data_IF_782644739234
#
_entry.id   IF_782644739234
#
_cell.length_a   1.000
_cell.length_b   1.000
_cell.length_c   1.000
_cell.angle_alpha   90.00
_cell.angle_beta   90.00
_cell.angle_gamma   90.00
#
_symmetry.space_group_name_H-M   'P 1'
#
loop_
_entity.id
_entity.type
_entity.pdbx_description
1 polymer ?
#
# COMPACT_ATOMS: atom_id res chain seq x y z
N UNK A 1 -7.09 -4.30 -15.60
CA UNK A 1 -6.36 -2.70 -15.03
C UNK A 1 -7.40 -1.26 -14.91
N UNK A 2 -7.86 -1.08 -15.86
CA UNK A 2 -8.75 0.22 -15.79
C UNK A 2 -10.46 -0.09 -15.36
N UNK A 3 -10.71 -1.53 -14.94
CA UNK A 3 -11.99 -1.51 -13.50
C UNK A 3 -11.26 -1.47 -12.53
N UNK A 4 -9.80 -2.02 -12.11
CA UNK A 4 -9.12 -1.86 -10.82
C UNK A 4 -9.29 -0.28 -10.54
N UNK A 5 -8.39 0.62 -11.61
CA UNK A 5 -7.89 2.11 -11.12
C UNK A 5 -9.87 2.47 -10.65
N UNK A 6 -10.67 2.36 -11.32
CA UNK A 6 -12.41 2.79 -11.15
C UNK A 6 -12.60 2.61 -9.40
N UNK A 7 -12.28 1.26 -9.28
CA UNK A 7 -12.76 0.89 -8.03
C UNK A 7 -12.28 1.32 -6.74
N UNK A 8 -10.72 2.23 -6.85
CA UNK A 8 -10.33 2.99 -5.82
C UNK A 8 -10.18 4.42 -6.32
N UNK A 9 -10.85 5.09 -7.12
CA UNK A 9 -10.84 6.05 -7.84
C UNK A 9 -9.37 6.99 -7.94
N UNK A 10 -8.52 5.74 -8.64
CA UNK A 10 -6.88 6.16 -8.65
C UNK A 10 -6.84 7.16 -10.28
N UNK A 11 -5.64 7.16 -10.47
CA UNK A 11 -5.04 7.35 -11.31
C UNK A 11 -3.57 6.48 -11.53
N UNK A 12 -3.82 6.48 -13.47
CA UNK A 12 -2.71 6.00 -13.67
C UNK A 12 -1.63 6.70 -13.64
N UNK A 13 -0.57 6.23 -12.96
CA UNK A 13 1.11 6.62 -12.76
C UNK A 13 2.03 5.99 -13.70
N UNK A 14 2.69 7.49 -14.31
CA UNK A 14 3.64 7.25 -15.31
C UNK A 14 5.16 7.85 -14.39
N UNK A 15 5.85 6.73 -14.18
CA UNK A 15 7.29 6.80 -13.57
C UNK A 15 7.73 5.83 -13.08
N UNK A 16 9.15 5.75 -12.38
CA UNK A 16 9.95 4.68 -11.93
C UNK A 16 9.25 4.42 -10.66
N UNK A 17 9.42 3.03 -10.25
CA UNK A 17 8.85 2.81 -8.69
C UNK A 17 10.20 2.45 -8.42
N UNK A 18 11.50 2.45 -7.49
CA UNK A 18 12.46 2.26 -6.67
C UNK A 18 12.17 1.20 -5.82
N UNK A 19 12.99 0.25 -5.51
CA UNK A 19 13.16 -0.34 -4.22
C UNK A 19 12.47 -1.51 -4.37
N UNK A 20 11.72 -2.63 -3.35
CA UNK A 20 11.29 -3.59 -3.05
C UNK A 20 9.88 -3.87 -4.36
N UNK A 21 8.85 -2.71 -3.86
CA UNK A 21 7.82 -2.74 -4.96
C UNK A 21 7.90 -2.92 -6.35
N UNK A 22 8.90 -1.78 -6.92
CA UNK A 22 9.22 -2.16 -8.13
C UNK A 22 10.08 -3.10 -8.83
N UNK A 23 10.72 -3.78 -8.06
CA UNK A 23 11.32 -5.20 -8.52
C UNK A 23 10.37 -6.66 -7.92
N UNK A 24 9.32 -6.59 -7.52
CA UNK A 24 8.37 -7.72 -7.06
C UNK A 24 7.64 -7.54 -8.44
N UNK A 25 7.50 -6.21 -8.75
CA UNK A 25 6.24 -6.14 -9.88
C UNK A 25 6.85 -6.73 -11.62
N UNK A 26 8.76 -6.32 -11.70
CA UNK A 26 9.09 -6.68 -12.63
C UNK A 26 9.45 -8.16 -12.89
N UNK A 27 9.86 -8.78 -11.47
CA UNK A 27 10.11 -10.37 -11.52
C UNK A 27 8.57 -11.14 -11.67
N UNK A 28 7.70 -10.73 -11.25
CA UNK A 28 6.27 -11.21 -11.30
C UNK A 28 5.66 -11.11 -12.77
N UNK A 29 5.96 -10.09 -13.52
CA UNK A 29 5.59 -10.17 -15.06
C UNK A 29 6.71 -10.92 -15.68
N UNK A 30 7.84 -11.01 -15.36
CA UNK A 30 8.38 -12.24 -15.76
C UNK A 30 8.52 -13.43 -15.90
N UNK A 31 7.87 -14.01 -14.52
CA UNK A 31 7.20 -14.95 -13.96
C UNK A 31 5.97 -15.43 -14.94
N UNK A 32 5.24 -14.56 -15.47
CA UNK A 32 3.83 -14.26 -15.97
C UNK A 32 2.60 -14.58 -15.46
N UNK A 33 3.54 -13.70 -13.90
CA UNK A 33 1.90 -13.71 -13.27
C UNK A 33 0.81 -11.91 -13.10
N UNK A 34 -0.08 -12.28 -13.48
CA UNK A 34 -0.38 -10.96 -12.98
C UNK A 34 -0.32 -10.06 -11.95
N UNK A 35 -0.13 -9.50 -11.81
CA UNK A 35 0.58 -8.00 -10.74
C UNK A 35 0.39 -6.92 -11.44
N UNK A 36 0.34 -5.65 -10.36
CA UNK A 36 -0.04 -4.49 -10.20
C UNK A 36 0.37 -3.55 -8.78
N UNK A 37 1.31 -2.96 -8.93
CA UNK A 37 1.52 -1.59 -7.42
C UNK A 37 0.79 -1.02 -7.67
N UNK A 38 0.30 -0.39 -5.99
CA UNK A 38 -0.94 0.97 -5.78
C UNK A 38 0.40 1.69 -5.00
N UNK A 39 0.45 3.13 -5.66
CA UNK A 39 0.93 4.06 -5.24
C UNK A 39 -0.17 4.80 -4.44
N UNK A 40 -0.09 5.39 -2.94
CA UNK A 40 -0.67 6.31 -2.17
C UNK A 40 0.24 7.34 -1.42
N UNK A 41 -0.03 8.84 -2.19
CA UNK A 41 0.62 9.74 -2.10
C UNK A 41 0.57 9.98 -0.56
N UNK A 42 1.96 10.42 0.23
CA UNK A 42 2.06 10.36 1.36
C UNK A 42 2.70 12.23 1.65
N UNK A 43 2.30 12.74 2.82
CA UNK A 43 2.99 13.88 3.34
C UNK A 43 4.82 13.68 3.42
N UNK A 44 5.45 14.04 2.98
CA UNK A 44 6.92 13.34 3.14
C UNK A 44 7.66 13.16 4.56
N UNK A 45 7.12 14.35 5.22
CA UNK A 45 8.39 14.72 6.67
C UNK A 45 8.00 13.64 7.66
N UNK A 46 6.96 12.54 7.82
CA UNK A 46 6.82 12.05 8.70
C UNK A 46 5.85 10.22 8.91
N UNK A 47 5.71 9.66 9.16
CA UNK A 47 4.55 8.45 8.87
C UNK A 47 3.40 8.80 8.67
N UNK A 48 2.39 8.89 7.38
CA UNK A 48 1.69 9.48 7.26
C UNK A 48 0.34 8.04 7.27
N UNK A 49 0.42 7.73 8.73
CA UNK A 49 -1.43 6.88 8.83
C UNK A 49 -2.72 7.15 8.22
N UNK A 50 -2.85 8.25 7.97
CA UNK A 50 -4.06 8.83 6.83
C UNK A 50 -3.47 8.06 5.52
N UNK A 51 -2.55 8.21 4.89
CA UNK A 51 -2.63 7.38 3.99
C UNK A 51 -2.50 5.96 4.12
N UNK A 52 -1.64 5.56 5.08
CA UNK A 52 -1.51 3.85 5.10
C UNK A 52 -2.90 3.19 5.78
N UNK A 53 -3.92 3.83 6.04
CA UNK A 53 -5.75 3.73 6.02
C UNK A 53 -6.23 3.86 4.69
N UNK A 54 -6.04 4.93 3.71
CA UNK A 54 -6.30 4.85 2.69
C UNK A 54 -6.29 3.73 1.52
N UNK A 55 -4.33 3.11 1.74
CA UNK A 55 -4.12 1.86 1.43
C UNK A 55 -4.64 0.51 1.92
N UNK A 56 -4.70 0.45 2.90
CA UNK A 56 -5.41 -0.79 3.70
C UNK A 56 -7.19 -0.61 2.94
N UNK A 57 -7.41 0.37 2.85
CA UNK A 57 -9.19 0.86 2.16
C UNK A 57 -9.12 0.14 0.84
N UNK A 58 -8.25 0.70 -0.03
CA UNK A 58 -8.39 0.11 -1.15
C UNK A 58 -8.28 -1.41 -1.38
N UNK A 59 -7.00 -1.78 -0.62
CA UNK A 59 -6.65 -3.10 -0.86
C UNK A 59 -8.13 -4.01 -0.55
N UNK A 60 -8.54 -3.29 0.40
CA UNK A 60 -9.83 -4.23 0.48
C UNK A 60 -10.57 -3.96 -0.04
N UNK A 61 -11.30 -3.06 -1.25
CA UNK A 61 -12.23 -2.79 -2.47
C UNK A 61 -11.96 -3.49 -3.34
N UNK A 62 -10.17 -3.71 -3.75
CA UNK A 62 -10.09 -4.06 -5.10
C UNK A 62 -10.19 -6.01 -4.98
N UNK A 63 -9.99 -5.87 -3.37
CA UNK A 63 -9.95 -7.65 -3.42
C UNK A 63 -10.96 -8.38 -2.65
N UNK A 64 -12.11 -7.16 -2.65
CA UNK A 64 -13.50 -7.22 -1.84
C UNK A 64 -13.30 -8.35 -1.02
N UNK A 65 -12.73 -7.67 -0.18
CA UNK A 65 -12.10 -8.57 1.56
C UNK A 65 -13.08 -7.78 2.44
N UNK A 66 -13.44 -8.72 3.96
CA UNK A 66 -14.14 -7.72 4.76
C UNK A 66 -13.13 -7.71 5.60
N UNK A 67 -12.55 -7.17 5.32
CA UNK A 67 -11.39 -6.37 6.45
C UNK A 67 -12.10 -4.97 6.82
N UNK A 68 -12.25 -5.03 9.02
CA UNK A 68 -12.12 -4.58 9.57
C UNK A 68 -11.17 -2.91 8.80
N UNK A 69 -11.32 -1.95 8.35
CA UNK A 69 -10.49 -0.85 8.28
C UNK A 69 -9.72 0.21 9.69
N UNK A 70 -8.50 -0.24 10.18
CA UNK A 70 -8.63 -0.05 11.12
C UNK A 70 -8.05 1.99 11.28
N UNK A 71 -8.74 2.96 12.47
CA UNK A 71 -8.20 3.92 12.24
C UNK A 71 -6.81 4.44 12.16
N UNK A 72 -6.53 5.69 12.04
CA UNK A 72 -5.05 6.16 12.11
C UNK A 72 -4.45 5.98 12.91
N UNK A 73 -4.85 6.33 14.35
CA UNK A 73 -4.64 5.86 15.36
C UNK A 73 -4.17 4.59 15.91
N UNK A 74 -5.10 3.37 15.23
CA UNK A 74 -5.20 1.99 15.43
C UNK A 74 -3.58 1.75 14.78
N UNK A 75 -3.30 2.62 13.92
CA UNK A 75 -2.22 2.11 12.46
C UNK A 75 -0.76 2.57 13.41
N UNK A 76 -1.71 4.04 14.15
CA UNK A 76 0.09 4.41 14.39
C UNK A 76 0.37 3.82 15.73
N UNK A 77 -0.18 3.56 16.65
CA UNK A 77 -0.29 2.09 17.45
C UNK A 77 0.69 0.72 17.34
N UNK A 78 -0.17 0.47 16.13
CA UNK A 78 0.69 -0.52 15.86
C UNK A 78 1.88 -0.74 14.83
N UNK A 79 2.39 0.76 14.33
CA UNK A 79 3.78 1.30 13.84
C UNK A 79 4.81 1.21 15.14
N UNK A 80 4.13 2.24 16.06
CA UNK A 80 5.37 2.55 17.05
C UNK A 80 5.14 0.90 18.03
N UNK A 81 4.85 0.15 18.11
CA UNK A 81 5.00 -1.32 18.99
C UNK A 81 5.97 -1.77 18.18
N UNK A 82 5.41 -1.73 16.91
CA UNK A 82 6.49 -2.47 15.96
C UNK A 82 7.99 -2.49 15.42
N UNK A 83 8.32 -1.12 15.76
CA UNK A 83 9.44 0.22 16.25
C UNK A 83 10.42 -0.25 17.19
N UNK A 84 9.65 -0.45 18.42
CA UNK A 84 10.34 -0.82 19.40
C UNK A 84 11.04 -1.99 19.74
N UNK A 85 10.03 -3.10 18.88
CA UNK A 85 9.98 -4.78 18.75
C UNK A 85 11.64 -4.63 17.98
N UNK A 86 11.38 -3.85 16.85
CA UNK A 86 12.58 -3.93 15.83
C UNK A 86 14.41 -3.21 16.25
N UNK A 87 13.61 -2.40 17.40
CA UNK A 87 14.97 -1.78 17.89
C UNK A 87 15.57 -2.34 19.15
N UNK A 88 14.97 -3.44 19.37
CA UNK A 88 15.08 -4.11 20.53
C UNK A 88 16.06 -5.42 20.02
N UNK A 89 16.16 -5.38 18.97
CA UNK A 89 16.75 -6.56 17.87
C UNK A 89 18.14 -6.15 18.09
#
# INVERSE_FOLDING_TARGET
>A
MEEWIKVVDGVRYSGQIVGAAGLLTVLASEAGLKNFSMLVETAEMAPDFFAAKRAVEAVAKLLNLPLKIPSAEELSKAYLLSLMEFEAV
#
